data_IF_820384966646
#
_entry.id   IF_820384966646
#
_cell.length_a   1.000
_cell.length_b   1.000
_cell.length_c   1.000
_cell.angle_alpha   90.00
_cell.angle_beta   90.00
_cell.angle_gamma   90.00
#
_symmetry.space_group_name_H-M   'P 1'
#
loop_
_entity.id
_entity.type
_entity.pdbx_description
1 polymer ?
#
# COMPACT_ATOMS: atom_id res chain seq x y z
N UNK A 1 -9.41 -1.46 -20.25
CA UNK A 1 -10.50 -0.78 -20.08
C UNK A 1 -10.26 0.32 -21.10
N UNK A 2 -10.62 0.64 -22.20
CA UNK A 2 -10.83 2.10 -22.96
C UNK A 2 -11.70 2.99 -22.70
N UNK A 3 -10.84 3.86 -22.17
CA UNK A 3 -11.27 5.33 -22.66
C UNK A 3 -11.34 6.23 -24.14
N UNK A 4 -12.04 5.43 -25.18
CA UNK A 4 -11.97 6.29 -26.17
C UNK A 4 -13.67 7.47 -26.14
N UNK A 5 -13.65 8.44 -26.02
CA UNK A 5 -14.36 9.45 -26.32
C UNK A 5 -14.44 9.80 -28.01
N UNK A 6 -15.33 9.76 -28.55
CA UNK A 6 -15.79 10.34 -30.24
C UNK A 6 -16.01 11.19 -29.67
N UNK A 7 -15.09 12.83 -29.93
CA UNK A 7 -15.82 13.99 -30.07
C UNK A 7 -16.23 14.66 -31.34
N UNK A 8 -16.88 13.95 -31.72
CA UNK A 8 -17.66 14.49 -33.00
C UNK A 8 -19.58 15.34 -32.58
N UNK A 9 -19.29 15.93 -30.79
CA UNK A 9 -20.42 16.53 -30.48
C UNK A 9 -20.77 18.38 -30.56
N UNK A 10 -21.72 18.66 -31.00
CA UNK A 10 -22.28 19.98 -31.64
C UNK A 10 -22.13 20.72 -30.43
N UNK A 11 -21.23 22.26 -30.21
CA UNK A 11 -21.28 22.99 -29.46
C UNK A 11 -22.01 23.08 -28.07
N UNK A 12 -23.82 22.53 -29.09
CA UNK A 12 -25.20 22.78 -27.82
C UNK A 12 -25.30 21.33 -27.03
N UNK A 13 -24.64 20.34 -27.56
CA UNK A 13 -24.68 19.28 -26.61
C UNK A 13 -23.30 18.89 -25.63
N UNK A 14 -22.46 19.63 -25.87
CA UNK A 14 -21.66 19.97 -25.10
C UNK A 14 -21.97 21.06 -23.77
N UNK A 15 -23.04 22.08 -24.36
CA UNK A 15 -23.48 22.89 -23.44
C UNK A 15 -25.00 22.20 -22.29
N UNK A 16 -25.00 21.47 -22.87
CA UNK A 16 -26.30 20.25 -22.13
C UNK A 16 -25.51 19.44 -21.74
N UNK A 17 -24.13 19.30 -21.06
CA UNK A 17 -23.45 18.21 -20.18
C UNK A 17 -22.70 19.65 -19.38
N UNK A 18 -22.87 20.70 -19.53
CA UNK A 18 -21.79 20.93 -18.08
C UNK A 18 -22.45 20.84 -16.83
N UNK A 19 -21.81 20.72 -15.98
CA UNK A 19 -22.07 20.60 -14.33
C UNK A 19 -22.93 22.03 -14.30
N UNK A 20 -24.32 22.12 -13.48
CA UNK A 20 -24.23 23.25 -12.49
C UNK A 20 -23.04 23.14 -11.41
N UNK A 21 -23.09 24.20 -10.60
CA UNK A 21 -22.45 24.42 -9.19
C UNK A 21 -22.38 23.77 -8.43
N UNK A 22 -23.65 23.07 -8.29
CA UNK A 22 -24.24 21.93 -6.93
C UNK A 22 -23.63 20.52 -7.09
N UNK A 23 -23.74 20.25 -8.69
CA UNK A 23 -22.97 19.18 -9.37
C UNK A 23 -21.40 18.98 -8.95
N UNK A 24 -21.08 19.82 -9.39
CA UNK A 24 -19.61 20.13 -9.44
C UNK A 24 -18.97 20.20 -7.99
N UNK A 25 -19.34 20.89 -6.66
CA UNK A 25 -19.63 20.86 -5.64
C UNK A 25 -19.39 19.37 -4.81
N UNK A 26 -20.59 18.55 -5.23
CA UNK A 26 -20.51 17.17 -4.85
C UNK A 26 -19.59 16.63 -5.29
N UNK A 27 -18.85 16.42 -6.84
CA UNK A 27 -17.79 16.13 -7.40
C UNK A 27 -16.60 16.43 -6.31
N UNK A 28 -16.13 17.70 -6.03
CA UNK A 28 -14.84 18.17 -5.39
C UNK A 28 -15.28 17.41 -3.64
N UNK A 29 -16.18 17.37 -3.68
CA UNK A 29 -16.41 16.41 -2.29
C UNK A 29 -16.35 15.67 -2.10
N UNK A 30 -16.08 14.39 -3.10
CA UNK A 30 -16.04 13.23 -3.28
C UNK A 30 -15.01 13.07 -3.39
N UNK A 31 -13.72 14.06 -4.42
CA UNK A 31 -12.44 13.95 -4.28
C UNK A 31 -11.41 14.43 -3.44
N UNK A 32 -11.80 15.36 -2.45
CA UNK A 32 -11.69 15.73 -1.08
C UNK A 32 -11.40 14.38 -0.18
N UNK A 33 -12.92 13.83 -0.24
CA UNK A 33 -12.49 12.67 0.93
C UNK A 33 -11.80 11.18 0.33
N UNK A 34 -11.69 11.15 -1.07
CA UNK A 34 -10.76 10.61 -1.41
C UNK A 34 -9.57 10.76 -1.08
N UNK A 35 -9.10 11.75 -1.49
CA UNK A 35 -7.69 12.43 -0.84
C UNK A 35 -7.31 12.63 0.27
N UNK A 36 -8.34 12.50 1.14
CA UNK A 36 -7.99 12.23 2.75
C UNK A 36 -7.96 11.00 2.51
N UNK A 37 -8.68 9.83 2.70
CA UNK A 37 -8.47 8.18 2.28
C UNK A 37 -7.28 7.59 1.96
N UNK A 38 -6.55 8.52 0.78
CA UNK A 38 -5.48 7.92 -0.20
C UNK A 38 -4.18 8.35 1.25
N UNK A 39 -4.03 10.06 1.61
CA UNK A 39 -3.24 10.29 2.48
C UNK A 39 -3.48 9.77 3.85
N UNK A 40 -4.15 8.85 4.48
CA UNK A 40 -4.83 8.24 6.04
C UNK A 40 -3.44 6.61 5.49
N UNK A 41 -4.47 6.31 3.74
CA UNK A 41 -3.19 5.11 3.60
C UNK A 41 -2.10 5.01 3.26
N UNK A 42 -1.55 5.79 3.14
CA UNK A 42 -0.13 6.48 2.37
C UNK A 42 1.26 6.04 4.21
N UNK A 43 0.10 6.88 4.89
CA UNK A 43 0.77 6.90 6.21
C UNK A 43 0.47 5.39 6.97
N UNK A 44 -0.60 4.52 6.89
CA UNK A 44 -1.12 3.02 7.24
C UNK A 44 0.56 2.60 6.46
N UNK A 45 0.88 2.42 5.11
CA UNK A 45 1.61 1.82 4.44
C UNK A 45 2.93 2.09 4.73
N UNK A 46 3.56 3.52 5.06
CA UNK A 46 4.74 3.63 5.18
C UNK A 46 5.30 3.46 7.22
N UNK A 47 4.08 3.26 7.72
CA UNK A 47 4.50 2.43 9.02
C UNK A 47 4.43 0.88 9.20
N UNK A 48 4.06 0.77 8.00
CA UNK A 48 4.10 -1.37 8.03
C UNK A 48 5.82 -1.30 7.24
N UNK A 49 6.07 -0.67 6.28
CA UNK A 49 7.41 -0.54 6.07
C UNK A 49 8.72 -0.21 6.85
N UNK A 50 8.67 1.11 7.28
CA UNK A 50 9.26 1.44 8.44
C UNK A 50 9.22 -0.09 9.19
N UNK A 51 8.45 -0.19 9.94
CA UNK A 51 8.40 -1.54 10.74
C UNK A 51 9.36 -2.76 10.19
N UNK A 52 9.01 -3.45 8.71
CA UNK A 52 9.69 -4.39 8.14
C UNK A 52 11.30 -4.07 8.08
N UNK A 53 11.32 -2.90 7.46
CA UNK A 53 12.62 -2.49 7.56
C UNK A 53 13.78 -2.01 9.07
N UNK A 54 13.00 -1.90 10.15
CA UNK A 54 13.16 -2.25 11.27
C UNK A 54 13.54 -3.13 11.27
N UNK A 55 12.58 -4.48 11.36
CA UNK A 55 13.15 -6.18 11.77
C UNK A 55 14.16 -6.14 10.81
N UNK A 56 14.84 -5.97 9.34
CA UNK A 56 15.72 -5.91 8.45
C UNK A 56 16.81 -5.46 8.68
N UNK A 57 17.02 -4.63 9.59
CA UNK A 57 18.68 -3.71 9.64
C UNK A 57 18.53 -4.38 11.41
N UNK A 58 17.77 -4.95 12.22
CA UNK A 58 18.12 -5.83 13.49
C UNK A 58 17.79 -6.81 13.74
N UNK A 59 18.08 -7.85 12.75
CA UNK A 59 18.14 -8.94 12.85
C UNK A 59 19.54 -9.06 13.35
N UNK A 60 19.64 -10.18 14.41
CA UNK A 60 21.27 -10.45 14.75
C UNK A 60 21.79 -11.92 14.31
N UNK A 61 20.68 -12.68 13.77
CA UNK A 61 21.41 -14.04 13.56
C UNK A 61 21.39 -14.25 12.20
N UNK A 62 21.76 -15.73 11.72
CA UNK A 62 22.02 -16.21 10.57
C UNK A 62 21.71 -16.97 9.42
N UNK A 63 20.53 -17.42 10.20
CA UNK A 63 18.90 -18.52 10.09
C UNK A 63 19.24 -19.57 9.52
N UNK A 64 20.52 -20.34 10.42
CA UNK A 64 20.95 -21.39 10.19
C UNK A 64 21.00 -22.54 11.15
N UNK A 65 21.97 -21.75 12.45
CA UNK A 65 22.31 -22.51 13.23
C UNK A 65 21.46 -21.69 14.51
N UNK A 66 21.56 -19.90 14.45
CA UNK A 66 20.59 -19.43 15.40
C UNK A 66 19.39 -18.74 14.40
N UNK A 67 18.19 -18.22 15.00
CA UNK A 67 17.11 -17.08 14.92
C UNK A 67 17.59 -16.65 13.84
N UNK A 68 17.14 -16.05 12.44
CA UNK A 68 17.68 -14.82 11.72
C UNK A 68 17.42 -13.42 12.99
N UNK A 69 15.93 -13.10 13.45
CA UNK A 69 15.50 -12.07 14.18
C UNK A 69 16.04 -12.19 15.59
N UNK A 70 16.12 -12.69 16.43
CA UNK A 70 17.03 -12.77 17.98
C UNK A 70 18.50 -13.00 18.07
N UNK A 71 18.65 -13.79 17.13
CA UNK A 71 20.14 -14.39 17.44
C UNK A 71 20.30 -15.64 18.62
N UNK A 72 19.07 -16.10 18.94
CA UNK A 72 19.42 -17.53 19.66
C UNK A 72 19.60 -18.80 19.19
N UNK A 73 20.01 -19.65 19.61
CA UNK A 73 20.75 -20.62 19.36
C UNK A 73 19.60 -21.69 19.21
N UNK A 74 19.53 -22.54 17.76
CA UNK A 74 18.59 -23.22 17.26
C UNK A 74 19.09 -24.88 17.23
N UNK A 75 18.02 -25.75 17.72
CA UNK A 75 18.47 -27.17 17.64
C UNK A 75 18.54 -28.15 18.85
N UNK A 76 19.55 -29.02 18.21
CA UNK A 76 19.80 -30.28 19.71
C UNK A 76 20.01 -29.98 21.46
N UNK A 77 20.49 -28.51 21.77
CA UNK A 77 19.80 -27.80 22.92
C UNK A 77 19.57 -26.21 22.60
N UNK A 78 18.76 -26.42 21.69
CA UNK A 78 18.21 -24.38 21.56
C UNK A 78 16.81 -25.21 21.31
N UNK A 79 16.27 -23.73 20.62
CA UNK A 79 14.48 -23.85 20.32
C UNK A 79 14.62 -24.63 19.11
N UNK A 80 13.25 -25.01 19.10
CA UNK A 80 12.96 -26.10 18.27
C UNK A 80 12.65 -24.68 17.12
N UNK A 81 12.85 -24.96 15.82
CA UNK A 81 13.04 -24.35 14.53
C UNK A 81 11.95 -24.44 13.45
N UNK A 82 11.94 -23.80 12.78
CA UNK A 82 11.16 -24.07 11.63
C UNK A 82 11.76 -23.34 10.13
N UNK A 83 11.97 -23.52 8.99
CA UNK A 83 12.17 -22.74 7.64
C UNK A 83 11.29 -22.03 7.06
N UNK A 84 11.85 -20.42 6.36
CA UNK A 84 10.81 -19.63 6.36
C UNK A 84 10.52 -20.01 4.98
N UNK A 85 9.57 -20.09 4.06
CA UNK A 85 9.20 -20.63 2.53
C UNK A 85 9.65 -19.54 1.87
N UNK A 86 9.89 -18.25 1.96
CA UNK A 86 10.40 -17.44 1.21
C UNK A 86 11.92 -16.85 1.31
N UNK A 87 12.68 -16.89 2.42
CA UNK A 87 13.76 -16.83 2.16
C UNK A 87 14.63 -17.76 2.96
N UNK A 88 14.26 -18.91 2.95
CA UNK A 88 14.78 -20.31 3.34
C UNK A 88 15.88 -20.55 4.37
N UNK A 89 15.47 -19.59 5.48
CA UNK A 89 16.22 -19.40 6.71
C UNK A 89 15.45 -19.86 7.81
#
# INVERSE_FOLDING_TARGET
TGWSVHTFRTERQRRSQTLDARELDIIVGVIQRAEQLDQAEQRRIGRLVERLENMRRSAVGNGLSQCLLCGEFLGLLGTSSVLCQDCSK
#
